data_IF_760972937238
#
_entry.id   IF_760972937238
#
_cell.length_a   1.000
_cell.length_b   1.000
_cell.length_c   1.000
_cell.angle_alpha   90.00
_cell.angle_beta   90.00
_cell.angle_gamma   90.00
#
_symmetry.space_group_name_H-M   'P 1'
#
loop_
_entity.id
_entity.type
_entity.pdbx_description
1 polymer ?
#
# COMPACT_ATOMS: atom_id res chain seq x y z
N UNK A 1 -17.83 -3.30 28.87
CA UNK A 1 -17.05 -3.83 27.60
C UNK A 1 -16.47 -2.94 26.89
N UNK A 2 -17.54 -1.96 26.14
CA UNK A 2 -17.05 -0.64 25.45
C UNK A 2 -15.56 -0.31 25.57
N UNK A 3 -14.83 -0.09 27.01
CA UNK A 3 -13.33 0.50 26.72
C UNK A 3 -12.34 -0.70 26.84
N UNK A 4 -13.19 -1.73 26.61
CA UNK A 4 -12.14 -3.35 26.47
C UNK A 4 -12.38 -3.18 24.82
N UNK A 5 -12.68 -3.36 24.10
CA UNK A 5 -12.81 -3.18 23.03
C UNK A 5 -12.08 -1.92 22.45
N UNK A 6 -12.84 -0.80 23.04
CA UNK A 6 -11.58 0.36 22.07
C UNK A 6 -10.19 0.19 22.92
N UNK A 7 -9.69 -0.07 23.33
CA UNK A 7 -8.21 -0.62 23.81
C UNK A 7 -7.62 -1.35 23.11
N UNK A 8 -8.53 -2.44 22.92
CA UNK A 8 -7.78 -3.37 21.48
C UNK A 8 -8.30 -3.46 20.22
N UNK A 9 -8.92 -2.44 19.49
CA UNK A 9 -8.75 -1.61 19.11
C UNK A 9 -7.71 -0.47 18.72
N UNK A 10 -7.18 -0.06 19.13
CA UNK A 10 -6.24 1.25 19.67
C UNK A 10 -4.50 -0.19 19.70
N UNK A 11 -5.24 -0.95 20.03
CA UNK A 11 -3.33 -1.75 20.25
C UNK A 11 -3.58 -2.54 19.14
N UNK A 12 -4.32 -2.95 18.24
CA UNK A 12 -4.14 -3.27 16.42
C UNK A 12 -3.50 -2.16 15.54
N UNK A 13 -4.34 -0.99 16.00
CA UNK A 13 -3.73 -0.27 14.89
C UNK A 13 -2.27 0.61 15.79
N UNK A 14 -2.30 0.32 16.66
CA UNK A 14 -0.27 0.49 17.39
C UNK A 14 0.30 -0.15 17.11
N UNK A 15 -0.66 -1.65 16.84
CA UNK A 15 0.77 -2.84 16.35
C UNK A 15 0.90 -3.06 14.82
N UNK A 16 -0.08 -2.23 14.06
CA UNK A 16 0.07 -1.77 12.81
C UNK A 16 1.16 -0.83 12.22
N UNK A 17 1.10 -0.03 13.25
CA UNK A 17 2.02 1.49 13.20
C UNK A 17 3.69 0.90 13.86
N UNK A 18 3.66 -0.48 14.38
CA UNK A 18 4.85 -1.14 14.74
C UNK A 18 5.16 -1.80 13.68
N UNK A 19 4.36 -2.08 12.92
CA UNK A 19 5.07 -3.00 11.62
C UNK A 19 5.41 -2.13 10.21
N UNK A 20 5.55 -1.02 10.31
CA UNK A 20 5.58 -0.23 9.29
C UNK A 20 6.11 1.08 9.22
N UNK A 21 7.76 1.23 9.55
CA UNK A 21 8.32 2.82 9.35
C UNK A 21 8.45 3.04 8.59
N UNK A 22 7.92 4.68 8.23
CA UNK A 22 7.19 5.33 6.90
C UNK A 22 8.40 6.70 7.41
N UNK A 23 9.29 6.34 6.07
CA UNK A 23 10.66 7.28 6.34
C UNK A 23 10.16 8.37 4.62
N UNK A 24 10.25 10.24 4.84
CA UNK A 24 10.22 10.95 3.98
C UNK A 24 11.86 11.31 3.34
N UNK A 25 12.35 11.50 2.31
CA UNK A 25 13.15 11.88 2.04
C UNK A 25 13.53 12.92 0.80
N UNK A 26 14.02 13.63 0.58
CA UNK A 26 13.96 15.34 -0.23
C UNK A 26 15.58 14.82 -0.81
N UNK A 27 15.91 14.59 -2.35
CA UNK A 27 17.01 14.73 -2.81
C UNK A 27 18.07 13.60 -1.94
N UNK A 28 17.70 12.43 -1.91
CA UNK A 28 17.80 11.25 -0.94
C UNK A 28 18.57 11.53 -0.02
N UNK A 29 18.18 12.82 0.79
CA UNK A 29 18.48 13.05 2.40
C UNK A 29 16.86 13.28 3.28
N UNK A 30 17.25 12.20 4.03
CA UNK A 30 15.55 12.28 4.97
C UNK A 30 15.65 13.69 5.59
N UNK A 31 13.86 13.46 5.77
CA UNK A 31 13.64 15.23 6.00
C UNK A 31 12.99 14.85 7.86
N UNK A 32 13.84 15.39 8.07
CA UNK A 32 13.50 15.89 10.02
C UNK A 32 12.42 17.01 9.87
N UNK A 33 11.76 17.15 11.31
CA UNK A 33 11.03 18.08 11.44
C UNK A 33 11.83 19.35 11.68
N UNK A 34 10.91 20.11 11.32
CA UNK A 34 11.29 21.62 11.15
C UNK A 34 10.18 22.34 11.19
N UNK A 35 10.43 23.97 11.91
CA UNK A 35 9.45 24.79 11.89
C UNK A 35 8.33 24.64 10.23
N UNK A 36 8.64 24.46 9.31
CA UNK A 36 8.06 24.13 7.81
C UNK A 36 7.59 23.10 7.56
N UNK A 37 8.43 21.66 8.06
CA UNK A 37 8.16 20.88 7.61
C UNK A 37 7.43 19.67 8.93
N UNK A 38 6.48 19.43 9.21
CA UNK A 38 5.95 18.37 9.92
C UNK A 38 4.90 17.40 8.85
N UNK A 39 4.76 16.45 10.06
CA UNK A 39 4.01 15.26 9.84
C UNK A 39 2.91 15.29 10.26
N UNK A 40 1.65 14.31 9.95
CA UNK A 40 0.10 14.25 10.44
C UNK A 40 0.35 13.18 11.42
N UNK A 41 -0.21 13.12 11.88
CA UNK A 41 -0.75 11.82 12.67
C UNK A 41 -0.58 10.48 12.24
N UNK A 42 0.52 10.00 12.72
CA UNK A 42 1.35 8.67 12.19
C UNK A 42 2.10 8.95 11.06
N UNK A 43 3.14 9.63 11.01
CA UNK A 43 3.51 10.05 9.90
C UNK A 43 3.48 9.69 8.55
N UNK A 44 2.17 9.43 8.13
CA UNK A 44 1.46 9.36 6.90
C UNK A 44 1.38 10.43 5.84
N UNK A 45 1.18 11.83 6.00
CA UNK A 45 1.37 13.12 5.15
C UNK A 45 2.74 14.17 6.20
N UNK A 46 3.73 14.65 4.78
CA UNK A 46 4.38 15.21 4.88
C UNK A 46 3.38 16.83 4.51
N UNK A 47 3.39 17.88 5.57
CA UNK A 47 3.52 18.79 4.82
C UNK A 47 4.38 20.15 5.15
N UNK A 48 4.70 21.01 4.04
CA UNK A 48 5.65 21.67 3.68
C UNK A 48 4.62 23.36 4.19
N UNK A 49 4.84 23.86 4.46
CA UNK A 49 4.48 25.35 5.13
C UNK A 49 5.42 26.39 4.32
N UNK A 50 4.47 27.46 3.48
CA UNK A 50 5.15 28.40 2.84
C UNK A 50 6.16 28.13 2.50
N UNK A 51 5.89 27.46 0.66
CA UNK A 51 6.23 26.40 -0.08
C UNK A 51 7.67 27.41 -1.11
N UNK A 52 8.31 27.39 -0.64
CA UNK A 52 10.01 28.49 -1.05
C UNK A 52 10.74 27.50 -2.60
N UNK A 53 10.87 28.42 -3.21
CA UNK A 53 12.16 27.54 -4.43
C UNK A 53 13.04 26.62 -3.94
N UNK A 54 13.21 26.72 -2.58
CA UNK A 54 14.37 25.40 -2.12
C UNK A 54 13.66 24.25 -2.16
N UNK A 55 12.47 24.43 -1.49
CA UNK A 55 11.76 22.96 -1.63
C UNK A 55 11.55 22.52 -2.81
N UNK A 56 11.64 22.66 -3.94
CA UNK A 56 11.96 22.12 -5.27
C UNK A 56 12.93 20.90 -5.39
N UNK A 57 12.56 19.89 -5.76
CA UNK A 57 13.40 18.52 -5.89
C UNK A 57 12.61 17.13 -5.64
N UNK A 58 13.38 16.23 -5.62
CA UNK A 58 12.80 14.31 -5.50
C UNK A 58 12.34 14.09 -4.44
N UNK A 59 11.37 14.23 -4.33
CA UNK A 59 10.92 13.47 -3.02
C UNK A 59 10.25 12.08 -3.09
N UNK A 60 10.88 11.23 -2.09
CA UNK A 60 10.43 9.88 -1.69
C UNK A 60 10.12 9.55 -0.71
N UNK A 61 9.41 8.32 -0.88
CA UNK A 61 8.97 8.04 0.96
C UNK A 61 9.01 6.41 0.80
N UNK A 62 9.69 6.05 1.47
CA UNK A 62 10.02 4.66 2.26
C UNK A 62 9.05 4.06 3.26
N UNK A 63 8.75 2.95 2.63
CA UNK A 63 7.93 2.24 3.86
C UNK A 63 8.33 0.55 4.37
N UNK A 64 8.84 -0.15 5.54
CA UNK A 64 9.93 -0.62 6.07
C UNK A 64 8.92 -1.94 6.41
N UNK A 65 8.79 -2.90 6.35
CA UNK A 65 8.53 -3.97 8.03
C UNK A 65 9.28 -5.35 7.50
N UNK A 66 9.30 -5.94 8.49
CA UNK A 66 9.98 -7.15 8.61
C UNK A 66 9.94 -8.18 7.56
N UNK A 67 8.95 -7.63 6.83
CA UNK A 67 8.33 -8.68 5.50
C UNK A 67 9.42 -7.91 4.34
N UNK A 68 9.71 -6.58 3.93
CA UNK A 68 10.11 -6.24 2.42
C UNK A 68 10.30 -4.39 2.94
N UNK A 69 10.50 -3.69 2.29
CA UNK A 69 10.65 -2.54 1.54
C UNK A 69 9.80 -1.90 0.46
N UNK A 70 8.75 -1.18 0.55
CA UNK A 70 8.27 -0.04 -0.84
C UNK A 70 8.85 1.25 -0.65
N UNK A 71 8.67 1.34 -1.86
CA UNK A 71 9.61 3.23 -2.01
C UNK A 71 8.58 3.50 -3.58
N UNK A 72 8.27 5.16 -3.13
CA UNK A 72 7.50 5.86 -3.43
C UNK A 72 7.97 7.29 -4.09
N UNK A 73 8.34 7.47 -4.93
CA UNK A 73 9.53 8.65 -5.27
C UNK A 73 8.32 10.03 -6.79
N UNK A 74 8.23 10.85 -6.37
CA UNK A 74 8.10 11.95 -6.81
C UNK A 74 8.91 13.11 -7.11
N UNK A 75 8.56 14.22 -8.11
CA UNK A 75 8.99 15.65 -8.26
C UNK A 75 8.19 16.49 -7.90
N UNK A 76 8.94 17.76 -6.99
CA UNK A 76 8.30 18.54 -6.72
C UNK A 76 8.72 19.38 -7.41
N UNK A 77 7.54 20.17 -8.41
CA UNK A 77 8.02 22.04 -8.64
C UNK A 77 7.66 23.06 -8.08
N UNK A 78 8.34 23.91 -7.95
CA UNK A 78 7.98 25.21 -7.12
C UNK A 78 7.54 26.25 -8.39
N UNK A 79 6.04 26.83 -8.99
CA UNK A 79 5.86 27.91 -9.81
C UNK A 79 5.63 29.47 -9.52
N UNK A 80 6.08 29.93 -9.75
CA UNK A 80 6.01 31.29 -9.85
C UNK A 80 4.63 31.71 -10.32
N UNK A 81 3.87 32.68 -9.69
CA UNK A 81 2.94 33.59 -11.06
C UNK A 81 2.80 33.52 -11.81
N UNK A 82 4.00 34.15 -12.26
CA UNK A 82 4.48 34.40 -13.72
C UNK A 82 4.96 33.10 -15.01
N UNK A 83 4.25 32.21 -14.58
CA UNK A 83 3.89 31.28 -15.53
C UNK A 83 4.83 30.84 -16.30
N UNK A 84 6.53 30.20 -16.34
CA UNK A 84 7.08 29.35 -17.14
C UNK A 84 7.50 27.91 -16.55
N UNK A 85 6.64 27.33 -16.83
CA UNK A 85 6.29 25.61 -16.92
C UNK A 85 7.65 25.06 -18.47
N UNK A 86 8.58 25.25 -17.68
CA UNK A 86 9.50 24.68 -18.56
C UNK A 86 9.23 23.19 -18.76
N UNK A 87 8.63 22.47 -19.33
CA UNK A 87 8.26 21.25 -19.42
C UNK A 87 9.53 20.29 -20.31
N UNK A 88 10.12 20.10 -19.31
CA UNK A 88 11.74 19.22 -19.31
C UNK A 88 10.31 17.62 -19.64
N UNK A 89 10.68 17.73 -20.81
CA UNK A 89 10.25 16.42 -21.74
C UNK A 89 11.39 15.06 -21.38
N UNK A 90 10.70 14.56 -20.44
CA UNK A 90 11.62 13.35 -20.58
C UNK A 90 10.62 12.33 -20.75
N UNK A 91 10.93 11.85 -22.13
CA UNK A 91 10.42 10.34 -22.30
C UNK A 91 10.47 8.92 -20.98
N UNK A 92 9.86 8.63 -20.73
CA UNK A 92 9.51 7.18 -20.65
C UNK A 92 8.08 6.58 -20.76
N UNK A 93 8.39 5.23 -21.77
CA UNK A 93 7.50 4.33 -21.84
C UNK A 93 7.07 3.68 -20.62
N UNK A 94 4.94 4.04 -20.83
CA UNK A 94 4.75 2.74 -20.14
C UNK A 94 2.88 3.26 -19.83
N UNK A 95 1.79 3.19 -21.17
CA UNK A 95 0.82 3.15 -21.03
C UNK A 95 -0.10 3.36 -19.96
N UNK A 96 -0.88 4.60 -20.06
CA UNK A 96 -2.27 4.43 -20.00
C UNK A 96 -2.70 3.36 -18.82
N UNK A 97 -2.51 3.28 -18.21
CA UNK A 97 -3.26 1.64 -17.09
C UNK A 97 -3.75 2.01 -16.15
N UNK A 98 -3.89 3.01 -15.52
CA UNK A 98 -4.82 3.37 -14.09
C UNK A 98 -5.84 2.67 -14.07
N UNK A 99 -6.47 2.30 -15.21
CA UNK A 99 -7.82 1.72 -15.69
C UNK A 99 -7.46 -0.33 -15.40
N UNK A 100 -6.95 -0.49 -16.58
CA UNK A 100 -6.23 -1.35 -16.80
C UNK A 100 -5.98 -2.62 -15.72
N UNK A 101 -5.07 -1.33 -14.81
CA UNK A 101 -3.93 -2.61 -13.79
C UNK A 101 -4.90 -2.56 -12.54
N UNK A 102 -6.29 -1.83 -12.70
CA UNK A 102 -7.46 -1.89 -11.37
C UNK A 102 -8.18 -2.97 -11.84
N UNK A 103 -8.61 -2.88 -12.93
CA UNK A 103 -9.50 -4.14 -14.04
C UNK A 103 -8.52 -5.39 -13.77
N UNK A 104 -7.59 -5.99 -13.81
CA UNK A 104 -6.60 -6.71 -13.53
C UNK A 104 -6.74 -7.71 -12.14
N UNK A 105 -6.31 -6.36 -11.15
CA UNK A 105 -6.29 -6.35 -9.69
C UNK A 105 -7.77 -7.25 -9.44
N UNK A 106 -9.06 -7.01 -9.65
CA UNK A 106 -9.96 -6.97 -9.05
C UNK A 106 -10.50 -8.40 -10.16
N UNK A 107 -9.85 -8.53 -11.86
CA UNK A 107 -10.43 -9.83 -12.05
C UNK A 107 -9.99 -10.91 -11.26
N UNK A 108 -8.84 -10.85 -10.93
CA UNK A 108 -7.45 -11.70 -10.21
C UNK A 108 -8.17 -12.09 -9.16
N UNK A 109 -8.93 -11.20 -7.86
CA UNK A 109 -9.17 -11.34 -6.91
C UNK A 109 -10.54 -12.08 -7.16
N UNK A 110 -11.49 -11.82 -7.61
CA UNK A 110 -12.42 -12.59 -8.22
C UNK A 110 -12.51 -14.44 -8.06
N UNK A 111 -11.69 -14.08 -10.10
CA UNK A 111 -11.11 -15.53 -9.89
C UNK A 111 -10.73 -16.35 -8.71
N UNK A 112 -9.62 -16.01 -7.76
CA UNK A 112 -9.37 -16.39 -6.15
C UNK A 112 -10.40 -16.65 -5.95
N UNK A 113 -11.21 -15.98 -5.37
CA UNK A 113 -12.28 -16.59 -4.21
C UNK A 113 -13.14 -17.67 -5.46
N UNK A 114 -13.59 -17.50 -6.42
CA UNK A 114 -14.18 -18.41 -7.26
C UNK A 114 -13.44 -19.89 -6.97
N UNK A 115 -12.08 -20.31 -7.62
CA UNK A 115 -11.54 -20.84 -7.57
C UNK A 115 -11.09 -21.51 -5.88
N UNK A 116 -10.98 -21.07 -4.69
CA UNK A 116 -10.71 -21.35 -3.54
C UNK A 116 -12.63 -22.11 -3.19
N UNK A 117 -13.30 -21.58 -3.56
CA UNK A 117 -14.29 -22.05 -3.36
C UNK A 117 -14.78 -23.15 -4.23
N UNK A 118 -14.44 -23.70 -5.26
CA UNK A 118 -15.09 -24.55 -6.31
C UNK A 118 -13.61 -26.07 -5.72
N UNK A 119 -12.66 -25.58 -5.38
CA UNK A 119 -11.86 -26.35 -4.67
C UNK A 119 -12.04 -27.20 -3.20
N UNK A 120 -12.74 -26.14 -2.47
CA UNK A 120 -13.59 -26.66 -1.14
C UNK A 120 -14.92 -27.23 -1.85
N UNK A 121 -15.35 -26.97 -2.61
CA UNK A 121 -16.78 -28.04 -2.95
C UNK A 121 -16.03 -29.36 -3.24
N UNK A 122 -14.99 -29.28 -4.21
CA UNK A 122 -13.79 -30.56 -4.54
C UNK A 122 -13.97 -31.26 -3.65
N UNK A 123 -13.34 -30.64 -2.28
CA UNK A 123 -12.50 -31.58 -1.60
C UNK A 123 -14.07 -32.36 -0.66
N UNK A 124 -15.00 -31.28 -0.29
CA UNK A 124 -16.00 -31.99 0.67
C UNK A 124 -16.50 -33.53 -0.66
N UNK A 125 -16.30 -32.72 -2.22
CA UNK A 125 -17.29 -33.99 -2.79
C UNK A 125 -16.50 -35.05 -3.01
N UNK A 126 -15.31 -35.23 -2.58
CA UNK A 126 -13.99 -36.41 -2.75
C UNK A 126 -14.20 -36.48 -1.42
N UNK A 127 -13.91 -36.49 0.01
CA UNK A 127 -14.17 -36.89 0.77
C UNK A 127 -15.55 -37.74 0.93
N UNK A 128 -16.77 -37.03 0.88
CA UNK A 128 -17.73 -37.85 0.76
C UNK A 128 -17.66 -38.98 -0.02
N UNK A 129 -17.44 -38.86 -1.53
CA UNK A 129 -17.34 -40.10 -2.27
C UNK A 129 -16.10 -41.08 -1.48
N UNK A 130 -14.80 -40.68 -0.94
CA UNK A 130 -13.72 -41.64 -0.37
C UNK A 130 -14.50 -41.93 0.63
N UNK A 131 -15.42 -41.40 1.19
CA UNK A 131 -15.85 -41.98 2.23
C UNK A 131 -16.81 -43.19 2.22
N UNK A 132 -18.01 -43.13 0.92
CA UNK A 132 -18.49 -44.32 0.29
C UNK A 132 -17.15 -45.26 0.16
N UNK A 133 -16.52 -45.16 -0.86
CA UNK A 133 -15.37 -46.06 -0.86
C UNK A 133 -14.55 -47.22 -0.42
N UNK A 134 -14.92 -46.41 1.37
CA UNK A 134 -14.24 -46.85 3.20
C UNK A 134 -15.36 -47.68 3.60
N UNK A 135 -16.78 -47.50 3.33
CA UNK A 135 -17.16 -48.28 4.09
C UNK A 135 -17.67 -49.11 3.50
N UNK A 136 -17.25 -49.71 2.38
CA UNK A 136 -17.23 -50.85 2.09
C UNK A 136 -15.99 -51.86 1.38
N UNK A 137 -15.59 -52.21 2.49
CA UNK A 137 -14.12 -53.07 2.22
C UNK A 137 -14.81 -54.12 3.48
N UNK A 138 -14.80 -55.21 3.13
CA UNK A 138 -15.43 -56.21 4.56
C UNK A 138 -14.35 -57.21 5.06
N UNK A 139 -14.96 -57.30 6.16
CA UNK A 139 -14.19 -58.60 6.91
C UNK A 139 -15.50 -58.63 7.89
#
# INVERSE_FOLDING_TARGET
>A
MMLQQQKYLKAIHAFFRILFDLQFFINKVQIKVTPRHFFTTGNQILVIVDTQWSDAGVYSCRISNSLGTAKGTTRLQVLTASGEAVEASSSSFGLDDKSTTTGIIIIAVVCCVVGTSLVWVIIIYQTRKRHEMYSAAPS
#
